data_IF_064339400045
#
_entry.id   IF_064339400045
#
_cell.length_a   1.000
_cell.length_b   1.000
_cell.length_c   1.000
_cell.angle_alpha   90.00
_cell.angle_beta   90.00
_cell.angle_gamma   90.00
#
_symmetry.space_group_name_H-M   'P 1'
#
loop_
_entity.id
_entity.type
_entity.pdbx_description
1 polymer ?
#
# COMPACT_ATOMS: atom_id res chain seq x y z
N UNK A 1 -6.46 7.38 11.65
CA UNK A 1 -5.47 8.01 10.71
C UNK A 1 -6.28 9.58 10.64
N UNK A 2 -7.43 9.66 10.05
CA UNK A 2 -8.32 10.22 9.62
C UNK A 2 -8.75 11.58 10.77
N UNK A 3 -9.03 11.00 12.20
CA UNK A 3 -8.77 11.75 13.37
C UNK A 3 -7.35 12.67 13.56
N UNK A 4 -6.46 12.03 13.66
CA UNK A 4 -5.20 12.53 12.99
C UNK A 4 -4.80 13.71 12.52
N UNK A 5 -5.42 13.34 11.10
CA UNK A 5 -5.10 14.19 9.58
C UNK A 5 -5.98 15.31 9.92
N UNK A 6 -7.25 15.78 10.74
CA UNK A 6 -8.57 16.28 11.36
C UNK A 6 -7.63 17.00 12.21
N UNK A 7 -6.94 16.35 13.65
CA UNK A 7 -6.34 17.52 14.67
C UNK A 7 -5.11 17.67 14.10
N UNK A 8 -4.41 17.57 13.02
CA UNK A 8 -3.29 17.98 11.99
C UNK A 8 -3.97 19.53 11.14
N UNK A 9 -5.01 19.60 11.39
CA UNK A 9 -5.97 20.82 10.68
C UNK A 9 -5.99 20.94 9.48
N UNK A 10 -6.20 19.27 8.92
CA UNK A 10 -6.05 18.77 7.45
C UNK A 10 -8.01 18.58 7.56
N UNK A 11 -8.43 18.99 6.17
CA UNK A 11 -9.79 18.17 5.43
C UNK A 11 -9.55 17.19 4.88
N UNK A 12 -10.22 15.80 5.26
CA UNK A 12 -9.81 15.01 4.45
C UNK A 12 -11.12 15.11 2.91
N UNK A 13 -10.74 14.91 2.10
CA UNK A 13 -11.33 15.28 0.83
C UNK A 13 -11.86 13.72 -0.29
N UNK A 14 -10.69 12.76 -0.13
CA UNK A 14 -11.04 10.89 -0.49
C UNK A 14 -10.40 10.19 0.13
N UNK A 15 -10.98 9.35 0.03
CA UNK A 15 -9.66 8.12 0.78
C UNK A 15 -10.52 6.73 -0.43
N UNK A 16 -9.03 6.68 -1.06
CA UNK A 16 -9.24 5.24 -2.06
C UNK A 16 -8.42 4.14 -1.16
N UNK A 17 -9.23 3.24 -1.00
CA UNK A 17 -9.17 1.39 -0.90
C UNK A 17 -7.94 0.69 -2.24
N UNK A 18 -6.85 0.75 -1.79
CA UNK A 18 -6.01 0.05 -2.47
C UNK A 18 -5.38 -1.74 -2.20
N UNK A 19 -6.30 -2.11 -0.63
CA UNK A 19 -6.01 -3.60 -1.00
C UNK A 19 -5.76 -4.58 -1.33
N UNK A 20 -6.65 -4.64 -2.60
CA UNK A 20 -6.81 -5.49 -3.58
C UNK A 20 -5.66 -5.98 -4.50
N UNK A 21 -5.13 -4.24 -4.76
CA UNK A 21 -3.93 -4.13 -5.76
C UNK A 21 -2.98 -4.70 -5.09
N UNK A 22 -2.65 -4.37 -3.90
CA UNK A 22 -1.50 -4.14 -2.65
C UNK A 22 -1.36 -5.89 -2.92
N UNK A 23 -2.23 -7.01 -2.42
CA UNK A 23 -2.16 -8.31 -2.80
C UNK A 23 -1.52 -8.77 -3.84
N UNK A 24 -2.15 -8.04 -5.05
CA UNK A 24 -1.61 -8.71 -6.37
C UNK A 24 -0.15 -7.98 -6.55
N UNK A 25 0.39 -7.14 -5.94
CA UNK A 25 1.76 -6.64 -5.95
C UNK A 25 2.48 -7.67 -4.72
N UNK A 26 2.53 -8.33 -3.85
CA UNK A 26 2.81 -8.70 -2.95
C UNK A 26 3.02 -9.88 -3.84
N UNK A 27 1.70 -10.97 -4.63
CA UNK A 27 1.82 -12.24 -5.32
C UNK A 27 2.86 -11.54 -6.48
N UNK A 28 3.31 -10.85 -6.65
CA UNK A 28 4.24 -10.27 -8.13
C UNK A 28 5.09 -10.29 -7.51
N UNK A 29 5.78 -9.64 -6.68
CA UNK A 29 7.16 -9.61 -5.48
C UNK A 29 7.81 -10.96 -4.93
N UNK A 30 6.66 -11.74 -4.83
CA UNK A 30 6.91 -13.34 -4.26
C UNK A 30 7.16 -14.29 -6.32
N UNK A 31 6.70 -13.91 -6.57
CA UNK A 31 7.18 -14.79 -8.07
C UNK A 31 8.58 -14.21 -8.62
N UNK A 32 8.71 -12.76 -8.48
CA UNK A 32 10.11 -12.46 -9.01
C UNK A 32 11.18 -12.79 -7.78
N UNK A 33 11.03 -13.05 -6.87
CA UNK A 33 11.93 -13.05 -5.71
C UNK A 33 12.20 -14.38 -5.60
N UNK A 34 11.41 -15.46 -6.25
CA UNK A 34 11.11 -17.06 -6.80
C UNK A 34 12.09 -17.09 -8.00
N UNK A 35 11.44 -16.22 -9.00
CA UNK A 35 12.23 -16.92 -10.36
C UNK A 35 14.10 -16.23 -9.85
N UNK A 36 14.00 -15.06 -9.40
CA UNK A 36 15.66 -14.97 -9.11
C UNK A 36 16.20 -15.14 -7.74
N UNK A 37 15.85 -15.88 -7.54
CA UNK A 37 16.72 -16.55 -5.93
C UNK A 37 17.63 -16.90 -5.84
N UNK A 38 18.82 -16.90 -7.05
CA UNK A 38 20.02 -17.19 -6.62
C UNK A 38 20.50 -15.84 -6.78
N UNK A 39 20.10 -14.70 -7.07
CA UNK A 39 20.38 -13.33 -7.35
C UNK A 39 20.40 -13.02 -6.12
N UNK A 40 18.70 -12.98 -5.56
CA UNK A 40 18.25 -12.37 -4.28
C UNK A 40 19.73 -12.76 -3.11
N UNK A 41 19.98 -14.65 -3.08
CA UNK A 41 20.64 -14.85 -2.11
C UNK A 41 21.91 -14.19 -2.18
N UNK A 42 22.85 -13.84 -3.26
CA UNK A 42 23.82 -13.24 -3.33
C UNK A 42 23.85 -12.01 -3.17
N UNK A 43 22.58 -10.77 -3.24
CA UNK A 43 22.64 -10.09 -3.06
C UNK A 43 22.29 -9.52 -1.32
N UNK A 44 21.96 -10.49 -0.63
CA UNK A 44 22.02 -10.89 0.59
C UNK A 44 22.09 -11.96 1.75
N UNK A 45 21.66 -12.91 1.37
CA UNK A 45 21.75 -14.29 2.55
C UNK A 45 20.37 -15.19 1.91
N UNK A 46 20.91 -16.44 2.40
CA UNK A 46 19.91 -17.59 1.79
C UNK A 46 18.74 -17.40 3.30
N UNK A 47 19.44 -16.95 3.85
CA UNK A 47 18.43 -17.09 5.35
C UNK A 47 17.69 -15.34 5.38
N UNK A 48 17.98 -14.53 5.16
CA UNK A 48 17.59 -13.45 4.61
C UNK A 48 16.10 -13.28 3.28
N UNK A 49 16.46 -13.76 2.07
CA UNK A 49 15.82 -14.46 1.36
C UNK A 49 14.45 -14.74 1.75
N UNK A 50 15.01 -16.52 2.47
CA UNK A 50 13.54 -17.13 2.92
C UNK A 50 12.98 -15.88 3.72
N UNK A 51 13.49 -15.56 5.08
CA UNK A 51 12.63 -14.19 5.80
C UNK A 51 11.85 -13.50 4.72
N UNK A 52 12.25 -12.50 3.53
CA UNK A 52 11.25 -12.12 2.43
C UNK A 52 10.45 -12.82 2.21
N UNK A 53 10.53 -14.11 1.44
CA UNK A 53 9.82 -14.48 0.79
C UNK A 53 8.39 -15.27 1.68
N UNK A 54 8.78 -15.31 3.15
CA UNK A 54 7.70 -15.74 4.13
C UNK A 54 7.06 -14.08 4.55
N UNK A 55 7.73 -13.29 4.66
CA UNK A 55 6.95 -11.76 5.07
C UNK A 55 5.85 -11.57 3.80
N UNK A 56 6.28 -11.59 2.84
CA UNK A 56 5.97 -11.03 1.56
C UNK A 56 4.10 -12.22 1.10
N UNK A 57 4.19 -13.31 1.41
CA UNK A 57 3.69 -14.32 0.78
C UNK A 57 2.82 -14.28 2.32
N UNK A 58 2.65 -14.09 3.39
CA UNK A 58 1.94 -14.07 4.56
C UNK A 58 1.41 -12.60 4.28
N UNK A 59 2.04 -11.71 3.87
CA UNK A 59 1.08 -10.10 3.41
C UNK A 59 0.72 -10.09 2.80
N UNK A 60 0.74 -10.66 1.89
CA UNK A 60 -0.39 -11.00 0.70
C UNK A 60 -1.48 -11.93 1.48
N UNK A 61 -1.08 -12.46 1.92
CA UNK A 61 -2.51 -13.40 2.21
C UNK A 61 -3.38 -12.20 3.43
N UNK A 62 -2.90 -11.82 4.11
CA UNK A 62 -3.65 -10.74 4.82
C UNK A 62 -4.29 -9.56 3.68
N UNK A 63 -3.49 -8.83 2.86
CA UNK A 63 -4.40 -8.16 2.17
C UNK A 63 -5.74 -9.22 1.33
N UNK A 64 -5.44 -10.74 1.16
CA UNK A 64 -6.90 -11.01 0.57
C UNK A 64 -7.72 -11.22 1.41
N UNK A 65 -7.25 -11.74 2.87
CA UNK A 65 -8.29 -11.93 3.43
C UNK A 65 -9.18 -10.76 4.06
N UNK A 66 -8.59 -9.68 4.06
CA UNK A 66 -8.83 -8.31 4.64
C UNK A 66 -8.51 -8.09 5.88
N UNK A 67 -7.26 -8.92 6.53
CA UNK A 67 -6.54 -8.52 7.59
C UNK A 67 -5.88 -7.02 7.83
N UNK A 68 -5.37 -6.88 6.55
CA UNK A 68 -4.76 -5.34 6.33
C UNK A 68 -5.38 -4.67 5.43
N UNK A 69 -5.10 -3.42 5.01
CA UNK A 69 -5.50 -2.86 3.92
C UNK A 69 -4.46 -1.24 4.16
N UNK A 70 -4.35 -1.05 2.51
CA UNK A 70 -3.56 0.05 2.35
C UNK A 70 -4.77 1.33 1.69
N UNK A 71 -4.51 2.63 2.21
CA UNK A 71 -5.42 3.44 1.26
C UNK A 71 -4.55 5.14 1.42
N UNK A 72 -4.78 5.51 -0.23
CA UNK A 72 -4.46 6.75 -0.27
C UNK A 72 -5.56 7.82 0.06
N UNK A 73 -5.15 8.57 0.87
CA UNK A 73 -5.98 9.69 1.53
C UNK A 73 -5.31 10.90 1.07
N UNK A 74 -6.76 11.83 0.35
CA UNK A 74 -6.37 13.13 -0.48
C UNK A 74 -6.74 13.83 0.53
N UNK A 75 -5.88 15.22 0.84
CA UNK A 75 -6.25 15.91 1.96
C UNK A 75 -5.82 17.48 1.54
N UNK A 76 -7.22 18.54 2.04
CA UNK A 76 -6.01 19.92 2.12
C UNK A 76 -6.33 20.56 3.45
N UNK A 77 -5.32 21.52 3.72
CA UNK A 77 -5.92 22.73 4.48
C UNK A 77 -7.05 22.99 5.16
N UNK A 78 -8.03 23.08 6.16
CA UNK A 78 -9.21 23.39 6.45
C UNK A 78 -9.44 25.10 5.57
N UNK A 79 -10.35 24.62 5.16
CA UNK A 79 -10.63 26.32 4.50
C UNK A 79 -10.31 26.38 2.93
N UNK A 80 -9.40 25.71 2.28
CA UNK A 80 -8.46 25.76 1.41
C UNK A 80 -9.65 25.72 -0.11
N UNK A 81 -9.07 26.13 -0.91
CA UNK A 81 -10.03 26.35 -2.32
C UNK A 81 -10.90 24.82 -1.86
N UNK A 82 -11.91 25.53 -2.40
CA UNK A 82 -13.20 24.10 -2.62
C UNK A 82 -12.46 23.47 -4.43
N UNK A 83 -12.38 22.38 -4.17
CA UNK A 83 -11.97 20.95 -5.65
C UNK A 83 -13.21 21.25 -6.42
N UNK A 84 -13.33 20.67 -7.44
CA UNK A 84 -14.57 20.30 -8.16
C UNK A 84 -15.64 19.29 -7.89
N UNK A 85 -16.41 19.73 -7.82
CA UNK A 85 -17.49 18.90 -7.32
C UNK A 85 -17.33 17.33 -7.09
N UNK A 86 -17.29 16.66 -8.24
CA UNK A 86 -17.25 15.47 -8.96
C UNK A 86 -15.37 15.00 -8.95
N UNK A 87 -15.07 13.82 -8.60
CA UNK A 87 -13.50 13.26 -8.65
C UNK A 87 -13.32 13.31 -9.84
N UNK A 88 -13.90 13.14 -11.01
CA UNK A 88 -13.13 12.88 -12.30
C UNK A 88 -12.88 14.18 -13.01
N UNK A 89 -13.32 15.40 -12.51
CA UNK A 89 -12.62 16.80 -12.88
C UNK A 89 -11.13 17.35 -12.19
N UNK A 90 -10.74 16.20 -11.25
CA UNK A 90 -9.97 17.31 -10.66
C UNK A 90 -8.40 16.51 -11.61
N UNK A 91 -8.46 15.79 -12.70
CA UNK A 91 -7.21 15.73 -13.33
C UNK A 91 -7.35 16.62 -14.89
#
# INVERSE_FOLDING_TARGET
MISALEAGGFEVLDVEALRRHYALTLRAWVRNLEEHWTDAVQASSEGRARIWRLYMAASALGFESGLTGVNQVLVQRAGGAEPPLRRTEWI
#
